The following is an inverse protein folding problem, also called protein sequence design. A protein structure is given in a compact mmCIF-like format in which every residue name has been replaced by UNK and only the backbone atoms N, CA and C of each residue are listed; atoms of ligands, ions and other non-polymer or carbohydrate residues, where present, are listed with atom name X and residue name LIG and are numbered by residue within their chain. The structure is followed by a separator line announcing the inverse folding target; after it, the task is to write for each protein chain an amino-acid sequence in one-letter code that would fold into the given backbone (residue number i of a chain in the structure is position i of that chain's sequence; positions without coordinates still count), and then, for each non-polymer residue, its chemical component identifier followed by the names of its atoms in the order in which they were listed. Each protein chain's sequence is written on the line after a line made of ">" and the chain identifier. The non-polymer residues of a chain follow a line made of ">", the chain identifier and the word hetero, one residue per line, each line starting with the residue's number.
data_IF_476068188679
#
_entry.id   IF_476068188679
#
_cell.length_a   1.000
_cell.length_b   1.000
_cell.length_c   1.000
_cell.angle_alpha   90.00
_cell.angle_beta   90.00
_cell.angle_gamma   90.00
#
_symmetry.space_group_name_H-M   'P 1'
#
loop_
_entity.id
_entity.type
_entity.pdbx_description
1 polymer ?
#
# COMPACT_ATOMS: atom_id res chain seq x y z
N UNK A 1 24.44 -5.00 -25.76
CA UNK A 1 24.67 -4.11 -24.66
C UNK A 1 23.40 -4.57 -23.69
N UNK A 2 23.83 -5.41 -22.70
CA UNK A 2 23.49 -6.01 -21.64
C UNK A 2 22.69 -4.89 -21.05
N UNK A 3 21.74 -4.63 -21.03
CA UNK A 3 21.04 -3.91 -19.44
C UNK A 3 21.09 -4.55 -17.94
N UNK A 4 22.01 -4.18 -17.13
CA UNK A 4 22.57 -4.78 -15.34
C UNK A 4 20.83 -4.75 -15.34
N UNK A 5 20.69 -5.86 -14.70
CA UNK A 5 19.42 -6.42 -13.71
C UNK A 5 19.39 -6.01 -12.61
N UNK A 6 20.77 -4.91 -11.85
CA UNK A 6 20.75 -4.70 -11.03
C UNK A 6 19.96 -3.25 -9.96
N UNK A 7 18.92 -2.64 -10.73
CA UNK A 7 18.42 -1.61 -10.10
C UNK A 7 17.32 -1.73 -8.69
N UNK A 8 17.54 -2.81 -8.04
CA UNK A 8 17.01 -3.29 -7.03
C UNK A 8 17.90 -3.98 -5.59
N UNK A 9 18.23 -2.99 -4.63
CA UNK A 9 18.70 -3.12 -3.42
C UNK A 9 17.71 -3.50 -2.74
N UNK A 10 17.23 -4.77 -2.40
CA UNK A 10 16.49 -5.02 -1.42
C UNK A 10 17.00 -5.37 -0.35
N UNK A 11 16.84 -3.82 0.50
CA UNK A 11 17.72 -3.70 1.90
C UNK A 11 16.92 -4.40 3.06
N UNK A 12 16.88 -5.45 3.25
CA UNK A 12 16.92 -5.87 4.59
C UNK A 12 17.14 -5.28 5.44
N UNK A 13 15.98 -4.80 6.82
CA UNK A 13 16.33 -3.94 7.72
C UNK A 13 16.57 -5.58 8.82
N UNK A 14 17.93 -5.83 9.52
CA UNK A 14 18.18 -6.77 10.21
C UNK A 14 17.74 -6.49 11.74
N UNK A 15 16.99 -7.19 12.57
CA UNK A 15 17.04 -7.24 13.59
C UNK A 15 18.41 -7.53 14.61
N UNK A 16 19.11 -7.22 15.16
CA UNK A 16 19.89 -7.90 16.20
C UNK A 16 21.60 -7.24 16.42
N UNK A 17 21.56 -5.81 15.43
CA UNK A 17 22.98 -5.14 15.69
C UNK A 17 22.72 -4.14 16.37
N UNK A 18 23.14 -4.15 17.71
CA UNK A 18 23.15 -3.17 19.28
C UNK A 18 24.80 -2.78 19.25
N UNK A 19 25.10 -2.55 17.59
CA UNK A 19 26.58 -2.02 17.30
C UNK A 19 26.52 -1.32 16.46
N UNK A 20 26.98 -0.08 16.39
CA UNK A 20 26.32 0.75 14.78
C UNK A 20 25.29 0.74 14.28
N UNK A 21 24.56 1.30 15.46
CA UNK A 21 23.27 2.57 15.20
C UNK A 21 23.50 2.81 13.50
N UNK A 22 22.64 3.13 12.40
CA UNK A 22 22.63 3.40 11.46
C UNK A 22 20.66 3.73 11.49
N UNK A 23 20.78 5.00 12.30
CA UNK A 23 18.92 5.22 12.89
C UNK A 23 18.88 5.45 11.80
N UNK A 24 17.83 5.54 10.92
CA UNK A 24 16.86 6.05 10.43
C UNK A 24 16.31 7.47 10.75
N UNK A 25 18.07 8.58 11.08
CA UNK A 25 17.73 10.14 11.40
C UNK A 25 16.56 10.70 10.94
N UNK A 26 15.35 10.58 11.31
CA UNK A 26 14.98 12.73 11.21
C UNK A 26 15.89 13.62 10.95
N UNK A 27 15.69 14.31 10.12
CA UNK A 27 16.27 15.38 10.72
C UNK A 27 16.05 15.94 12.06
N UNK A 28 17.28 16.63 12.71
CA UNK A 28 16.69 17.15 14.11
C UNK A 28 15.56 17.84 14.20
N UNK A 29 14.57 17.41 15.45
CA UNK A 29 13.22 17.55 15.44
C UNK A 29 13.72 19.49 15.99
N UNK A 30 14.23 20.11 15.31
CA UNK A 30 13.58 21.59 15.05
C UNK A 30 12.47 21.38 14.55
N UNK A 31 11.32 22.80 15.24
CA UNK A 31 10.42 23.03 15.95
C UNK A 31 9.19 22.47 14.45
N UNK A 32 9.55 21.95 13.54
CA UNK A 32 8.66 22.05 12.46
C UNK A 32 8.34 20.47 11.84
N UNK A 33 8.17 19.53 12.33
CA UNK A 33 7.99 18.27 12.68
C UNK A 33 6.79 17.94 11.32
N UNK A 34 5.97 18.70 10.91
CA UNK A 34 4.83 19.03 10.06
C UNK A 34 5.48 18.99 8.36
N UNK A 35 6.96 19.63 7.85
CA UNK A 35 7.40 19.32 7.39
C UNK A 35 7.65 18.14 6.40
N UNK A 36 7.57 16.91 7.63
CA UNK A 36 8.22 15.43 7.13
C UNK A 36 6.87 14.56 7.42
N UNK A 37 6.07 14.89 7.43
CA UNK A 37 4.41 14.30 7.63
C UNK A 37 3.14 14.76 6.97
N UNK A 38 2.38 13.94 6.52
CA UNK A 38 0.72 14.33 5.84
C UNK A 38 -0.16 13.70 6.65
N UNK A 39 -1.39 14.34 7.17
CA UNK A 39 -2.35 13.31 7.49
C UNK A 39 -3.18 12.54 6.65
N UNK A 40 -3.24 11.57 6.89
CA UNK A 40 -4.60 10.85 5.86
C UNK A 40 -5.43 10.46 6.81
N UNK A 41 -6.95 9.92 6.29
CA UNK A 41 -8.13 9.42 6.62
C UNK A 41 -8.28 8.32 6.55
N UNK A 42 -7.95 7.93 5.29
CA UNK A 42 -8.12 6.56 4.74
C UNK A 42 -7.36 6.07 4.13
N UNK A 43 -7.35 4.56 4.55
CA UNK A 43 -6.23 3.84 3.71
C UNK A 43 -6.84 3.43 2.51
N UNK A 44 -6.09 2.87 1.20
CA UNK A 44 -6.66 2.33 0.22
C UNK A 44 -6.21 0.95 -0.77
N UNK A 45 -6.66 0.54 -1.22
CA UNK A 45 -6.50 -0.54 -1.85
C UNK A 45 -7.11 -0.10 -3.46
N UNK A 46 -6.31 0.25 -4.43
CA UNK A 46 -6.24 0.55 -5.77
C UNK A 46 -6.36 -0.92 -6.50
N UNK A 47 -7.41 -1.49 -7.16
CA UNK A 47 -7.53 -2.50 -8.00
C UNK A 47 -7.63 -2.07 -9.65
N UNK A 48 -6.99 -3.21 -10.29
CA UNK A 48 -7.14 -3.01 -12.27
C UNK A 48 -8.75 -3.52 -12.03
N UNK A 49 -9.09 -2.98 -12.89
CA UNK A 49 -11.18 -3.19 -13.44
C UNK A 49 -11.63 -4.72 -13.17
N UNK A 50 -10.96 -5.44 -13.48
CA UNK A 50 -11.10 -6.72 -13.25
C UNK A 50 -11.11 -7.27 -12.03
N UNK A 51 -10.33 -7.01 -11.74
CA UNK A 51 -9.86 -7.81 -9.84
C UNK A 51 -11.05 -6.63 -8.94
N UNK A 52 -11.45 -5.57 -9.36
CA UNK A 52 -12.60 -4.70 -8.48
C UNK A 52 -13.78 -5.28 -8.89
N UNK A 53 -13.98 -5.76 -10.17
CA UNK A 53 -15.38 -5.88 -10.35
C UNK A 53 -15.12 -7.75 -9.54
N UNK A 54 -14.21 -8.40 -9.67
CA UNK A 54 -14.27 -9.82 -8.68
C UNK A 54 -14.85 -9.23 -7.65
N UNK A 55 -14.14 -8.18 -6.74
CA UNK A 55 -14.05 -7.66 -5.20
C UNK A 55 -16.32 -7.69 -4.94
N UNK A 56 -16.51 -6.84 -6.21
CA UNK A 56 -18.09 -6.86 -6.06
C UNK A 56 -18.77 -7.57 -6.41
N UNK A 57 -18.23 -8.75 -7.17
CA UNK A 57 -19.15 -9.85 -7.56
C UNK A 57 -19.37 -10.71 -6.55
N UNK A 58 -18.26 -11.03 -5.22
CA UNK A 58 -17.71 -11.57 -4.35
C UNK A 58 -18.30 -11.27 -3.03
N UNK A 59 -18.40 -9.79 -3.01
CA UNK A 59 -18.76 -8.96 -1.96
C UNK A 59 -18.04 -9.25 -0.99
N UNK A 60 -16.33 -9.09 -1.49
CA UNK A 60 -15.17 -9.53 -0.43
C UNK A 60 -13.74 -8.92 -1.30
N UNK A 61 -13.20 -8.53 0.03
CA UNK A 61 -11.60 -8.36 -0.61
C UNK A 61 -11.12 -9.82 -0.18
N UNK A 62 -10.31 -10.67 -1.63
CA UNK A 62 -9.73 -11.54 -1.44
C UNK A 62 -8.18 -11.00 -1.23
N UNK A 63 -7.53 -11.44 0.02
CA UNK A 63 -6.09 -11.51 -0.11
C UNK A 63 -5.14 -12.27 -0.58
N UNK A 64 -4.20 -11.80 -1.25
CA UNK A 64 -3.24 -12.34 -2.02
C UNK A 64 -2.14 -12.77 -1.31
N UNK A 65 -1.03 -13.57 -2.15
CA UNK A 65 -0.14 -14.10 -1.36
C UNK A 65 1.36 -12.90 -1.77
N UNK A 66 2.20 -13.17 -1.11
CA UNK A 66 3.29 -11.68 -1.55
C UNK A 66 4.65 -12.59 -2.63
N UNK A 67 3.64 -12.37 -3.60
CA UNK A 67 4.77 -12.72 -4.85
C UNK A 67 5.83 -12.03 -5.19
N UNK A 68 5.52 -10.09 -4.84
CA UNK A 68 6.65 -9.69 -4.88
C UNK A 68 7.94 -9.43 -4.54
N UNK A 69 8.67 -8.48 -4.77
CA UNK A 69 9.93 -8.20 -3.90
C UNK A 69 9.38 -7.79 -2.65
N UNK A 70 9.67 -8.89 -1.80
CA UNK A 70 9.29 -8.69 -0.39
C UNK A 70 10.37 -9.74 0.18
N UNK A 71 10.64 -9.45 1.58
CA UNK A 71 11.63 -10.12 2.37
C UNK A 71 10.22 -11.34 2.77
N UNK A 72 9.09 -11.21 2.94
CA UNK A 72 8.15 -12.36 3.06
C UNK A 72 8.11 -13.42 1.82
N UNK A 73 8.57 -13.12 0.66
CA UNK A 73 8.17 -14.46 -0.16
C UNK A 73 8.19 -15.53 0.18
N UNK A 74 7.23 -16.58 -0.62
CA UNK A 74 7.22 -17.63 -0.13
C UNK A 74 8.59 -18.72 -0.34
N UNK A 75 9.54 -17.98 -1.42
CA UNK A 75 10.87 -18.60 -2.04
C UNK A 75 11.89 -18.27 -0.93
N UNK A 76 11.86 -17.42 -0.13
CA UNK A 76 13.15 -16.47 0.93
C UNK A 76 12.80 -17.33 1.96
N UNK A 77 11.38 -17.69 2.60
CA UNK A 77 11.60 -18.05 3.91
C UNK A 77 11.24 -20.05 4.34
N UNK A 78 12.12 -20.10 5.31
CA UNK A 78 12.40 -21.31 5.69
C UNK A 78 10.71 -22.16 5.22
N UNK A 79 10.80 -23.42 5.56
CA UNK A 79 9.37 -24.12 5.15
C UNK A 79 8.38 -24.20 6.79
N UNK A 80 8.77 -24.19 7.74
CA UNK A 80 8.41 -23.93 8.70
C UNK A 80 8.07 -22.66 9.53
N UNK A 81 8.11 -21.22 8.71
CA UNK A 81 8.01 -20.27 9.08
C UNK A 81 6.89 -20.01 8.88
N UNK A 82 5.87 -19.15 9.42
CA UNK A 82 4.92 -18.81 9.33
C UNK A 82 4.15 -18.11 8.38
N UNK A 83 5.34 -16.72 8.18
CA UNK A 83 5.06 -15.87 7.54
C UNK A 83 4.91 -16.52 6.47
N UNK A 84 5.49 -17.48 5.83
CA UNK A 84 5.86 -18.26 4.40
C UNK A 84 4.39 -18.65 3.60
N UNK A 85 3.52 -18.46 3.85
CA UNK A 85 1.96 -18.54 3.27
C UNK A 85 0.89 -17.60 3.66
N UNK A 86 1.69 -16.15 4.26
CA UNK A 86 0.87 -15.06 4.40
C UNK A 86 0.21 -14.54 3.07
N UNK A 87 -1.09 -14.35 3.51
CA UNK A 87 -2.09 -13.96 2.44
C UNK A 87 -2.34 -12.18 2.86
N UNK A 88 -2.13 -11.55 2.22
CA UNK A 88 -2.32 -9.85 2.24
C UNK A 88 -3.16 -9.01 1.28
N UNK A 89 -3.85 -8.42 1.86
CA UNK A 89 -4.66 -7.06 1.39
C UNK A 89 -3.47 -5.64 1.46
N UNK A 90 -2.97 -5.24 0.23
CA UNK A 90 -2.33 -4.64 0.17
C UNK A 90 -2.77 -3.00 -0.15
N UNK A 91 -3.00 -2.08 0.97
CA UNK A 91 -3.10 -0.66 0.89
C UNK A 91 -2.15 0.44 1.19
N UNK A 92 -2.39 1.39 0.23
CA UNK A 92 -1.66 2.87 0.36
C UNK A 92 -2.14 3.80 1.67
N UNK A 93 -2.04 4.82 1.64
CA UNK A 93 -2.51 5.81 2.49
C UNK A 93 -3.45 6.82 1.43
N UNK A 94 -4.18 7.51 2.32
CA UNK A 94 -4.79 9.15 1.33
C UNK A 94 -4.79 9.53 1.57
N UNK A 95 -3.57 10.68 1.49
CA UNK A 95 -3.26 12.04 1.87
C UNK A 95 -3.79 12.56 1.81
N UNK A 96 -4.47 13.78 2.86
CA UNK A 96 -5.27 14.95 2.50
C UNK A 96 -4.85 16.32 1.49
N UNK A 97 -5.41 16.47 0.94
CA UNK A 97 -5.01 17.12 -0.14
C UNK A 97 -3.63 17.28 -1.20
N UNK A 98 -3.54 16.05 -1.10
CA UNK A 98 -2.09 15.52 -2.33
C UNK A 98 -2.90 14.43 -3.43
N UNK A 99 -3.45 13.40 -3.39
CA UNK A 99 -3.30 12.64 -3.89
C UNK A 99 -4.73 12.21 -5.30
N UNK A 100 -5.73 13.41 -5.06
CA UNK A 100 -6.34 13.53 -5.63
C UNK A 100 -5.32 13.97 -7.51
N UNK A 101 -5.05 14.41 -7.42
CA UNK A 101 -4.01 14.80 -9.29
C UNK A 101 -3.03 13.77 -9.11
N UNK A 102 -2.35 12.39 -8.60
CA UNK A 102 -1.61 11.72 -8.90
C UNK A 102 -2.46 10.52 -9.39
N UNK A 103 -1.97 9.96 -10.84
CA UNK A 103 -2.16 8.77 -10.89
C UNK A 103 -1.60 7.53 -10.08
N UNK A 104 -2.57 6.58 -9.76
CA UNK A 104 -2.29 5.48 -9.14
C UNK A 104 -1.32 4.49 -9.88
N UNK A 105 -0.70 3.84 -9.11
CA UNK A 105 -0.32 2.75 -9.76
C UNK A 105 -0.53 1.12 -9.94
N UNK A 106 -1.22 1.23 -9.21
CA UNK A 106 -1.94 0.27 -9.04
C UNK A 106 -3.46 0.32 -9.26
N UNK A 107 -3.70 0.61 -10.46
CA UNK A 107 -4.73 0.62 -11.50
C UNK A 107 -5.98 1.53 -10.98
N UNK A 108 -7.25 1.32 -11.33
CA UNK A 108 -8.60 2.30 -11.48
C UNK A 108 -9.57 2.76 -10.42
N UNK A 109 -9.87 1.82 -10.10
CA UNK A 109 -10.59 1.80 -8.87
C UNK A 109 -10.34 1.61 -7.36
N UNK A 110 -10.68 2.66 -7.09
CA UNK A 110 -9.92 2.39 -5.44
C UNK A 110 -10.98 2.42 -4.73
N UNK A 111 -10.63 1.59 -3.39
CA UNK A 111 -11.55 1.41 -2.34
C UNK A 111 -10.97 1.94 -0.99
N UNK A 112 -11.56 2.66 -0.86
CA UNK A 112 -10.63 3.81 0.28
C UNK A 112 -11.60 3.44 1.58
N UNK A 113 -11.18 3.00 2.83
CA UNK A 113 -11.52 2.60 4.08
C UNK A 113 -11.33 3.46 5.45
N UNK A 114 -11.80 3.81 6.07
CA UNK A 114 -11.47 5.02 7.02
C UNK A 114 -10.51 4.27 8.11
N UNK A 115 -9.36 4.92 8.22
CA UNK A 115 -8.19 4.18 8.98
C UNK A 115 -8.46 3.92 10.42
N UNK A 116 -9.32 4.80 10.73
CA UNK A 116 -9.65 5.09 12.21
C UNK A 116 -9.99 3.69 12.54
N UNK A 117 -11.44 3.47 11.84
CA UNK A 117 -12.18 1.87 11.81
C UNK A 117 -11.30 0.93 11.69
N UNK A 118 -10.38 0.85 10.90
CA UNK A 118 -8.86 -0.37 10.09
C UNK A 118 -8.60 -0.29 11.24
N UNK A 119 -7.57 0.42 11.43
CA UNK A 119 -6.49 0.11 12.08
C UNK A 119 -6.46 0.14 13.46
N UNK A 120 -7.87 0.63 14.35
CA UNK A 120 -8.21 0.30 15.73
C UNK A 120 -8.48 -1.47 15.94
N UNK A 121 -8.68 -1.96 14.65
CA UNK A 121 -9.24 -3.84 14.83
C UNK A 121 -8.21 -4.85 14.45
N UNK A 122 -6.68 -4.56 15.12
CA UNK A 122 -5.73 -5.18 15.07
C UNK A 122 -4.59 -5.16 15.79
N UNK A 123 -3.95 -6.17 16.50
CA UNK A 123 -3.72 -5.76 17.87
C UNK A 123 -2.06 -5.91 17.56
N UNK A 124 -1.15 -6.47 16.03
CA UNK A 124 0.45 -6.42 15.79
C UNK A 124 0.26 -5.76 14.95
N UNK A 125 1.38 -5.06 14.82
CA UNK A 125 1.66 -3.93 13.99
C UNK A 125 3.08 -4.70 14.12
N UNK A 126 3.74 -5.05 12.35
CA UNK A 126 5.27 -5.53 12.27
C UNK A 126 6.01 -4.57 11.02
N UNK A 127 7.07 -4.01 11.31
CA UNK A 127 8.34 -3.23 10.19
C UNK A 127 8.48 -4.41 8.99
N UNK A 128 8.17 -4.51 7.78
CA UNK A 128 8.43 -5.80 6.98
C UNK A 128 9.84 -5.07 5.92
N UNK A 129 9.98 -4.25 5.75
CA UNK A 129 10.90 -3.89 4.94
C UNK A 129 11.19 -2.08 4.69
N UNK A 130 11.67 -1.72 3.96
CA UNK A 130 12.08 -0.52 2.80
C UNK A 130 12.17 -0.97 1.69
N UNK A 131 11.50 -0.43 0.74
CA UNK A 131 11.94 -0.93 -1.17
C UNK A 131 12.45 0.55 -1.53
N UNK A 132 13.00 0.74 -2.17
CA UNK A 132 13.59 1.67 -2.66
C UNK A 132 14.04 2.09 -4.41
N UNK A 133 13.06 3.22 -4.37
CA UNK A 133 13.59 2.82 -6.77
C UNK A 133 14.29 4.63 -6.64
N UNK A 134 14.82 4.57 -7.65
CA UNK A 134 15.19 6.16 -8.00
C UNK A 134 14.09 6.97 -8.09
N UNK A 135 13.08 6.98 -7.15
CA UNK A 135 12.41 8.19 -7.47
C UNK A 135 11.46 8.60 -5.66
N UNK A 136 11.35 7.23 -5.58
CA UNK A 136 10.58 7.22 -4.62
C UNK A 136 10.94 5.74 -3.55
N UNK A 137 10.68 5.82 -1.94
CA UNK A 137 10.54 4.69 -1.42
C UNK A 137 9.31 4.73 -0.96
N UNK A 138 9.21 2.96 0.26
CA UNK A 138 7.97 2.41 0.42
C UNK A 138 8.11 1.77 1.79
N UNK A 139 7.79 2.33 2.67
CA UNK A 139 7.88 0.97 3.69
C UNK A 139 6.55 0.61 4.30
N UNK A 140 6.92 -0.97 4.31
CA UNK A 140 6.10 -2.23 4.66
C UNK A 140 5.64 -2.24 5.57
N UNK A 141 4.24 -2.34 6.06
CA UNK A 141 4.10 -2.68 7.74
C UNK A 141 2.65 -3.34 7.60
N UNK A 142 2.69 -4.53 8.07
CA UNK A 142 2.37 -5.92 8.60
C UNK A 142 1.50 -5.25 9.61
N UNK A 143 -0.03 -5.46 9.09
CA UNK A 143 -1.28 -5.53 10.45
C UNK A 143 -1.68 -6.44 10.54
N UNK A 144 -1.83 -6.95 11.75
CA UNK A 144 -2.20 -8.60 11.83
C UNK A 144 -3.42 -8.64 13.25
N UNK A 145 -3.82 -9.89 12.99
CA UNK A 145 -4.07 -10.11 14.78
C UNK A 145 -3.35 -11.64 15.39
N UNK A 146 -2.39 -12.50 14.24
CA UNK A 146 -1.62 -13.26 14.63
C UNK A 146 -0.75 -12.60 14.94
N UNK A 147 0.40 -13.42 16.15
CA UNK A 147 1.44 -12.70 16.86
C UNK A 147 2.80 -13.57 16.03
N UNK A 148 3.30 -12.61 15.51
CA UNK A 148 4.71 -12.67 14.62
C UNK A 148 5.78 -12.43 15.21
N UNK A 149 6.19 -11.89 16.51
CA UNK A 149 7.12 -11.28 17.25
C UNK A 149 8.06 -11.43 17.60
N UNK A 150 8.19 -13.51 17.44
CA UNK A 150 9.17 -14.27 16.61
C UNK A 150 10.08 -14.41 15.89
N UNK A 151 9.02 -13.58 14.67
CA UNK A 151 9.85 -13.82 13.02
C UNK A 151 9.75 -12.15 12.68
N UNK A 152 9.02 -11.20 13.11
CA UNK A 152 9.17 -9.88 12.52
C UNK A 152 9.27 -9.03 13.76
N UNK A 153 10.21 -7.82 13.45
CA UNK A 153 10.29 -6.43 14.31
C UNK A 153 8.59 -5.80 14.63
N UNK A 154 8.50 -5.96 15.67
CA UNK A 154 7.07 -5.58 16.12
C UNK A 154 7.45 -4.00 15.53
N UNK A 155 6.36 -3.24 15.42
CA UNK A 155 6.06 -1.53 15.12
C UNK A 155 5.55 -0.88 16.13
N UNK A 156 6.03 -0.24 16.38
CA UNK A 156 4.55 0.55 17.70
C UNK A 156 4.72 2.40 17.12
N UNK A 157 3.42 2.54 16.30
CA UNK A 157 2.77 3.54 15.49
C UNK A 157 2.68 4.92 16.49
N UNK A 158 2.76 4.53 18.04
CA UNK A 158 2.76 5.65 18.50
C UNK A 158 4.93 6.23 18.77
N UNK A 159 6.01 5.78 18.20
CA UNK A 159 7.13 5.52 18.21
C UNK A 159 7.36 7.04 17.31
N UNK A 160 8.30 7.82 17.75
CA UNK A 160 8.42 9.66 16.85
C UNK A 160 9.36 8.49 15.91
N UNK A 161 9.10 9.17 14.81
CA UNK A 161 9.94 9.25 13.78
C UNK A 161 9.89 7.79 12.52
N UNK A 162 9.09 6.97 13.02
CA UNK A 162 8.33 6.16 12.14
C UNK A 162 7.94 6.44 10.69
N UNK A 163 7.90 5.61 9.63
CA UNK A 163 7.05 5.54 8.61
C UNK A 163 6.05 6.63 8.34
N UNK A 164 5.34 5.71 9.71
CA UNK A 164 3.63 6.05 10.29
C UNK A 164 3.53 6.62 11.69
N UNK A 165 3.07 7.19 11.83
CA UNK A 165 2.69 7.34 13.08
C UNK A 165 0.95 7.72 13.44
N UNK A 166 0.78 7.30 14.75
CA UNK A 166 -0.40 7.78 15.25
C UNK A 166 -0.42 8.88 16.12
N UNK A 167 -1.60 9.74 15.88
CA UNK A 167 -1.52 11.31 16.92
C UNK A 167 -3.29 11.05 18.24
N UNK A 168 -3.14 11.94 18.78
CA UNK A 168 -4.04 11.96 19.19
C UNK A 168 -5.02 12.32 18.12
N UNK A 169 -5.15 13.13 17.23
CA UNK A 169 -5.93 13.84 16.07
C UNK A 169 -6.25 12.98 15.03
N UNK A 170 -4.90 11.56 15.17
CA UNK A 170 -5.62 10.96 13.50
C UNK A 170 -4.13 10.34 13.35
N UNK A 171 -3.60 10.02 11.95
CA UNK A 171 -2.69 9.65 11.18
C UNK A 171 -1.85 10.26 10.45
N UNK A 172 -0.74 10.21 10.17
CA UNK A 172 0.02 10.49 9.96
C UNK A 172 1.40 9.66 9.40
N UNK A 173 1.47 9.87 7.80
CA UNK A 173 2.55 9.28 6.87
C UNK A 173 4.17 9.83 6.93
N UNK A 174 4.84 9.57 6.78
CA UNK A 174 6.45 10.14 6.39
C UNK A 174 6.72 10.53 5.20
N UNK A 175 6.01 11.93 4.43
CA UNK A 175 6.43 12.24 3.14
C UNK A 175 7.48 12.11 2.37
N UNK A 176 8.68 12.50 3.35
CA UNK A 176 10.04 12.44 2.37
C UNK A 176 11.38 11.55 3.35
N UNK A 177 12.08 10.74 3.02
CA UNK A 177 13.22 10.22 3.55
C UNK A 177 14.53 10.38 2.87
N UNK A 178 15.72 10.65 3.28
CA UNK A 178 17.18 10.53 2.88
C UNK A 178 17.42 9.17 2.04
N UNK A 179 17.78 9.25 1.52
CA UNK A 179 18.88 8.00 0.75
C UNK A 179 19.74 7.55 1.61
N UNK A 180 19.99 5.87 1.46
CA UNK A 180 21.05 5.12 2.06
C UNK A 180 21.77 5.31 0.73
N UNK A 181 23.07 5.70 0.87
CA UNK A 181 23.99 5.72 0.18
C UNK A 181 25.29 6.97 -0.33
N UNK A 182 23.99 8.00 -1.07
CA UNK A 182 24.81 9.16 -1.67
C UNK A 182 24.39 10.48 -1.70
N UNK A 183 24.96 11.29 -0.16
CA UNK A 183 24.52 12.82 -0.05
C UNK A 183 22.86 13.27 0.74
N UNK A 184 23.16 14.31 0.72
CA UNK A 184 21.19 15.05 0.66
C UNK A 184 20.26 14.86 0.42
N UNK A 185 20.36 13.56 -0.66
CA UNK A 185 18.82 13.14 -1.44
C UNK A 185 17.89 12.92 -0.91
N UNK A 186 16.53 13.89 -0.24
CA UNK A 186 15.48 13.74 -0.27
C UNK A 186 14.47 13.22 -1.40
N UNK A 187 13.93 11.74 -1.21
CA UNK A 187 12.79 11.68 -1.85
C UNK A 187 11.43 11.04 -1.35
N UNK A 188 10.63 11.31 -1.68
CA UNK A 188 9.26 10.87 -1.43
C UNK A 188 8.99 9.58 -0.94
N UNK A 189 8.16 9.62 -0.01
CA UNK A 189 7.99 8.65 0.74
C UNK A 189 6.70 7.90 0.84
N UNK A 190 6.22 6.62 0.80
CA UNK A 190 4.82 6.15 1.12
C UNK A 190 5.06 4.71 1.78
N UNK A 191 3.52 4.72 2.62
CA UNK A 191 3.18 3.62 3.43
C UNK A 191 2.43 2.68 2.88
N UNK A 192 2.56 1.81 3.07
CA UNK A 192 2.02 0.33 2.17
C UNK A 192 1.66 -0.27 3.36
N UNK A 193 0.11 -0.27 4.00
CA UNK A 193 0.18 -1.56 4.66
C UNK A 193 -0.48 -2.86 4.15
N UNK A 194 0.40 -4.02 4.69
CA UNK A 194 -0.11 -5.31 4.38
C UNK A 194 -1.29 -6.07 5.51
N UNK A 195 -2.42 -6.19 5.28
CA UNK A 195 -3.52 -6.24 6.09
C UNK A 195 -3.93 -7.96 5.84
N UNK A 196 -3.48 -8.94 7.11
CA UNK A 196 -4.07 -10.14 6.72
C UNK A 196 -5.21 -10.53 7.65
N UNK A 197 -6.32 -10.82 6.59
CA UNK A 197 -7.53 -10.79 7.23
C UNK A 197 -8.18 -12.24 7.15
N UNK A 198 -9.37 -12.14 8.40
CA UNK A 198 -9.75 -13.28 8.21
C UNK A 198 -11.25 -13.01 7.42
N UNK A 199 -11.92 -14.35 7.33
CA UNK A 199 -13.03 -13.97 6.40
C UNK A 199 -14.08 -12.99 7.07
N UNK A 200 -14.70 -12.62 7.93
CA UNK A 200 -15.28 -11.60 8.64
C UNK A 200 -14.01 -10.28 8.29
N UNK A 201 -13.28 -10.21 8.52
CA UNK A 201 -12.32 -8.84 7.89
C UNK A 201 -12.77 -8.54 6.61
N UNK A 202 -12.53 -9.78 5.43
CA UNK A 202 -13.04 -9.66 3.82
C UNK A 202 -14.37 -9.18 3.16
N UNK A 203 -15.17 -9.08 4.74
CA UNK A 203 -16.61 -8.99 4.28
C UNK A 203 -17.05 -7.28 4.82
N UNK A 204 -16.18 -7.13 5.81
CA UNK A 204 -16.31 -5.96 6.95
C UNK A 204 -15.74 -5.30 5.81
N UNK A 205 -14.39 -4.89 5.38
CA UNK A 205 -13.59 -3.85 4.41
C UNK A 205 -14.34 -3.58 3.69
N UNK A 206 -15.10 -5.17 2.77
CA UNK A 206 -16.23 -4.52 1.33
C UNK A 206 -16.88 -3.66 1.87
N UNK A 207 -17.93 -3.68 3.18
CA UNK A 207 -19.15 -3.11 3.32
C UNK A 207 -18.76 -1.97 4.10
N UNK A 208 -17.41 -1.20 4.54
CA UNK A 208 -17.11 -0.39 5.18
C UNK A 208 -16.54 0.67 4.24
N UNK A 209 -16.09 0.15 3.17
CA UNK A 209 -15.17 1.09 1.80
C UNK A 209 -16.39 1.77 1.20
N UNK A 210 -15.45 3.00 0.82
CA UNK A 210 -16.04 3.84 -0.31
C UNK A 210 -15.69 3.61 -1.36
N UNK A 211 -15.57 3.63 -2.65
CA UNK A 211 -15.31 3.30 -3.64
C UNK A 211 -15.53 4.72 -4.90
N UNK A 212 -14.09 4.57 -4.96
CA UNK A 212 -13.57 5.96 -6.17
C UNK A 212 -12.90 5.71 -7.18
N UNK A 213 -12.69 6.74 -8.18
CA UNK A 213 -11.74 6.17 -9.23
C UNK A 213 -10.44 6.89 -9.22
N UNK A 214 -9.52 6.39 -10.04
CA UNK A 214 -8.17 7.25 -10.09
C UNK A 214 -7.49 7.04 -11.92
N UNK A 215 -6.73 7.78 -12.17
CA UNK A 215 -6.13 8.17 -13.51
C UNK A 215 -4.94 7.26 -13.08
N UNK A 216 -5.08 6.25 -13.98
CA UNK A 216 -4.07 5.15 -14.43
C UNK A 216 -3.13 5.28 -15.86
N UNK A 217 -3.23 6.05 -16.80
CA UNK A 217 -3.20 6.71 -18.10
C UNK A 217 -1.82 6.93 -18.37
N UNK A 218 -0.88 7.15 -17.72
CA UNK A 218 0.36 7.86 -17.81
C UNK A 218 1.47 6.47 -17.43
N UNK A 219 1.00 5.15 -17.20
CA UNK A 219 2.11 4.14 -17.19
C UNK A 219 3.16 3.99 -18.04
N UNK A 220 2.49 4.47 -19.79
CA UNK A 220 2.88 3.85 -20.90
C UNK A 220 4.11 4.75 -21.08
N UNK A 221 4.81 5.29 -20.39
CA UNK A 221 5.95 6.50 -21.16
C UNK A 221 6.98 5.37 -20.54
N UNK A 222 8.49 5.45 -21.42
CA UNK A 222 9.52 4.66 -21.24
C UNK A 222 9.95 6.00 -20.03
N UNK A 223 10.73 5.32 -18.82
CA UNK A 223 10.75 6.28 -17.64
C UNK A 223 9.96 6.97 -16.76
N UNK A 224 8.96 6.28 -17.05
CA UNK A 224 7.92 6.79 -15.87
C UNK A 224 8.71 6.09 -14.49
N UNK A 225 8.43 6.19 -13.54
CA UNK A 225 8.35 5.47 -12.27
C UNK A 225 7.65 4.74 -11.82
N UNK A 226 6.45 3.97 -13.14
CA UNK A 226 5.68 3.27 -12.95
C UNK A 226 5.89 1.67 -13.71
N UNK A 227 6.76 2.10 -14.45
CA UNK A 227 7.43 0.50 -14.85
C UNK A 227 8.04 -0.52 -14.12
N UNK A 228 8.35 -0.35 -12.74
CA UNK A 228 8.44 -0.96 -11.94
C UNK A 228 8.16 -1.96 -11.03
N UNK A 229 6.79 -2.02 -11.24
CA UNK A 229 5.94 -3.05 -10.02
C UNK A 229 4.62 -3.63 -11.16
N UNK A 230 5.08 -3.04 -12.36
CA UNK A 230 4.03 -3.89 -13.88
C UNK A 230 4.79 -5.17 -14.38
N UNK A 231 5.94 -6.08 -14.05
CA UNK A 231 6.75 -6.90 -14.38
C UNK A 231 6.76 -6.89 -16.13
N UNK A 232 5.56 -6.12 -17.30
CA UNK A 232 6.14 -5.64 -18.44
C UNK A 232 4.94 -4.35 -18.77
N UNK A 233 5.61 -3.11 -18.67
CA UNK A 233 5.08 -1.89 -19.08
C UNK A 233 3.78 -2.21 -20.20
N UNK A 234 4.38 -3.38 -21.06
CA UNK A 234 3.44 -3.44 -22.12
C UNK A 234 1.78 -4.11 -22.36
N UNK A 235 1.69 -5.07 -20.47
CA UNK A 235 0.65 -5.40 -19.83
C UNK A 235 -0.11 -4.82 -19.17
N UNK A 236 -0.17 -3.62 -18.61
CA UNK A 236 -0.97 -2.73 -17.47
C UNK A 236 -2.27 -3.00 -18.30
N UNK A 237 -3.46 -4.27 -18.04
CA UNK A 237 -4.42 -4.53 -18.65
C UNK A 237 -5.68 -3.42 -19.30
N UNK A 238 -5.36 -2.28 -18.65
CA UNK A 238 -6.22 -0.94 -18.65
C UNK A 238 -6.03 -0.14 -18.27
N UNK A 239 -4.85 1.06 -18.95
CA UNK A 239 -4.37 1.93 -19.01
C UNK A 239 -5.36 2.75 -19.07
N UNK A 240 -6.07 3.29 -18.76
CA UNK A 240 -7.20 4.56 -18.71
C UNK A 240 -7.36 5.97 -17.63
N UNK A 241 -8.04 6.71 -18.31
CA UNK A 241 -8.28 7.74 -17.45
C UNK A 241 -9.54 7.66 -16.57
N UNK A 242 -9.55 8.45 -15.32
CA UNK A 242 -10.43 8.38 -14.47
C UNK A 242 -12.08 8.01 -14.76
N UNK A 243 -12.51 8.84 -15.61
CA UNK A 243 -13.78 9.46 -16.41
C UNK A 243 -14.31 8.26 -17.08
N UNK A 244 -13.48 7.45 -17.93
CA UNK A 244 -13.42 6.24 -18.77
C UNK A 244 -13.08 4.90 -17.94
N UNK A 245 -12.56 5.15 -16.51
CA UNK A 245 -12.80 3.97 -15.49
C UNK A 245 -14.06 3.60 -15.18
N UNK A 246 -14.47 4.72 -14.59
CA UNK A 246 -15.69 4.64 -13.77
C UNK A 246 -16.84 4.76 -14.81
N UNK A 247 -16.95 5.06 -16.15
CA UNK A 247 -17.98 4.84 -16.90
C UNK A 247 -17.72 3.25 -17.14
N UNK A 248 -16.89 2.56 -17.84
CA UNK A 248 -16.15 1.08 -17.27
C UNK A 248 -17.36 0.54 -16.73
N UNK A 249 -16.54 0.62 -15.40
CA UNK A 249 -17.01 0.29 -14.45
C UNK A 249 -18.58 -0.21 -13.77
N UNK A 250 -19.39 1.09 -13.91
CA UNK A 250 -20.74 1.45 -13.30
C UNK A 250 -21.28 0.66 -14.58
N UNK A 251 -21.11 0.63 -16.04
CA UNK A 251 -21.77 -0.33 -16.74
C UNK A 251 -21.85 -1.79 -16.43
N UNK A 252 -20.32 -2.06 -15.97
CA UNK A 252 -19.81 -3.47 -15.58
C UNK A 252 -21.31 -4.07 -14.50
N UNK A 253 -20.70 -2.86 -13.50
CA UNK A 253 -21.63 -3.21 -12.15
C UNK A 253 -23.42 -3.34 -12.40
N UNK A 254 -23.78 -2.36 -13.16
CA UNK A 254 -25.47 -2.48 -13.87
C UNK A 254 -25.84 -3.51 -14.71
N UNK A 255 -24.81 -4.18 -15.03
CA UNK A 255 -24.92 -5.40 -15.72
C UNK A 255 -24.85 -6.58 -14.99
N UNK A 256 -24.18 -6.73 -14.16
CA UNK A 256 -24.08 -7.37 -12.89
C UNK A 256 -25.37 -7.57 -11.96
N UNK A 257 -25.85 -6.22 -11.58
CA UNK A 257 -27.81 -5.75 -11.27
C UNK A 257 -28.63 -6.75 -11.88
N UNK A 258 -28.34 -6.23 -13.63
CA UNK A 258 -29.55 -7.15 -13.62
C UNK A 258 -29.46 -8.55 -14.22
N UNK A 259 -28.03 -9.36 -14.19
CA UNK A 259 -27.92 -10.64 -13.87
C UNK A 259 -28.28 -11.48 -12.51
N UNK A 260 -29.49 -10.65 -11.73
CA UNK A 260 -29.70 -11.03 -10.04
C UNK A 260 -28.95 -10.65 -9.02
N UNK A 261 -27.33 -10.35 -9.00
CA UNK A 261 -26.69 -9.69 -8.41
C UNK A 261 -26.98 -8.94 -7.73
N UNK A 262 -27.49 -9.26 -6.41
CA UNK A 262 -27.19 -8.11 -4.97
C UNK A 262 -26.23 -7.56 -4.72
N UNK A 263 -25.96 -6.49 -5.30
CA UNK A 263 -24.07 -5.34 -4.88
C UNK A 263 -24.93 -4.51 -4.12
N UNK A 264 -25.08 -4.11 -2.83
CA UNK A 264 -25.33 -3.72 -1.55
C UNK A 264 -24.61 -1.92 -2.30
N UNK A 265 -25.54 -1.29 -2.20
CA UNK A 265 -25.38 0.26 -2.13
C UNK A 265 -23.31 0.58 -1.71
N UNK A 266 -22.35 0.81 -2.63
CA UNK A 266 -21.13 0.83 -2.39
C UNK A 266 -20.98 2.52 -2.41
N UNK A 267 -20.77 3.10 -1.39
CA UNK A 267 -20.78 4.74 -1.01
C UNK A 267 -19.96 4.21 -2.17
N UNK A 268 -20.13 5.78 -3.17
CA UNK A 268 -19.54 5.66 -4.40
C UNK A 268 -19.10 7.55 -3.94
N UNK A 269 -17.78 7.57 -3.34
CA UNK A 269 -17.02 9.29 -3.16
C UNK A 269 -17.38 10.07 -4.58
N UNK A 270 -18.07 11.39 -4.12
CA UNK A 270 -18.04 11.92 -5.70
C UNK A 270 -16.88 13.51 -5.39
N UNK A 271 -15.47 13.07 -5.70
CA UNK A 271 -14.95 14.23 -6.10
C UNK A 271 -14.80 14.62 -6.96
#
# INVERSE_FOLDING_TARGET
>A
MAMDEDLFTLQLWRPGQTGNERTIVPAKPDSDSAKYYCEFTHITRTLHMRDALNVCENLKMEPRFIYSTSSLRRSTLPKDNPCRNLRVLWFGTMRVGHDVKTPSRYGNVQFAVNANTLLKHWKYYYFVEILSTPKYSTSRILVTNNDYSRYLRQYDPYQYDGPWKKTNTGYMELLNCLRYNEGENFHKHNVEFMIEPDESDMKQLFNECTLSFTNHHSIKSPGSDYAIKCMRPDTCPSSMGRREARGKFMANLRRLKKNGKHIPFLKIDFP
#
